data_IF_849412284980
#
_entry.id   IF_849412284980
#
_cell.length_a   1.000
_cell.length_b   1.000
_cell.length_c   1.000
_cell.angle_alpha   90.00
_cell.angle_beta   90.00
_cell.angle_gamma   90.00
#
_symmetry.space_group_name_H-M   'P 1'
#
loop_
_entity.id
_entity.type
_entity.pdbx_description
1 polymer ?
#
# COMPACT_ATOMS: atom_id res chain seq x y z
N UNK A 1 7.09 -36.67 -16.81
CA UNK A 1 8.44 -35.96 -17.22
C UNK A 1 8.78 -34.77 -18.16
N UNK A 2 7.74 -33.83 -17.68
CA UNK A 2 7.60 -32.92 -18.79
C UNK A 2 7.33 -31.43 -17.84
N UNK A 3 7.70 -31.27 -16.66
CA UNK A 3 7.24 -30.15 -15.69
C UNK A 3 8.49 -29.14 -15.36
N UNK A 4 9.45 -28.77 -16.21
CA UNK A 4 10.55 -27.94 -16.20
C UNK A 4 10.53 -26.94 -17.24
N UNK A 5 9.61 -25.99 -17.57
CA UNK A 5 10.01 -25.00 -18.52
C UNK A 5 9.15 -23.52 -18.14
N UNK A 6 8.10 -23.54 -16.76
CA UNK A 6 7.77 -22.67 -16.31
C UNK A 6 8.37 -21.34 -15.35
N UNK A 7 10.24 -22.29 -15.07
CA UNK A 7 10.65 -21.23 -14.24
C UNK A 7 12.13 -21.04 -15.09
N UNK A 8 12.53 -19.66 -14.70
CA UNK A 8 13.61 -18.91 -15.79
C UNK A 8 13.23 -18.50 -16.64
N UNK A 9 12.81 -17.39 -17.30
CA UNK A 9 13.60 -15.90 -16.71
C UNK A 9 12.62 -14.94 -15.96
N UNK A 10 13.10 -14.19 -15.09
CA UNK A 10 12.71 -12.74 -14.50
C UNK A 10 13.95 -11.97 -15.03
N UNK A 11 13.39 -11.04 -16.42
CA UNK A 11 14.09 -9.61 -16.50
C UNK A 11 13.16 -8.92 -16.00
N UNK A 12 13.53 -8.14 -15.16
CA UNK A 12 12.65 -7.07 -14.61
C UNK A 12 12.63 -5.78 -15.90
N UNK A 13 10.85 -5.54 -16.11
CA UNK A 13 10.60 -5.01 -17.12
C UNK A 13 10.70 -3.34 -16.75
N UNK A 14 11.60 -2.69 -15.78
CA UNK A 14 11.84 -1.48 -15.49
C UNK A 14 13.04 -0.95 -15.67
N UNK A 15 13.99 -1.79 -16.24
CA UNK A 15 15.55 -1.72 -16.86
C UNK A 15 15.60 -1.23 -17.92
N UNK A 16 14.98 -1.26 -19.15
CA UNK A 16 14.94 -0.91 -20.28
C UNK A 16 15.09 0.60 -21.04
N UNK A 17 14.26 1.64 -20.07
CA UNK A 17 13.84 2.62 -20.99
C UNK A 17 14.79 3.82 -20.71
N UNK A 18 15.98 4.07 -20.00
CA UNK A 18 17.11 5.01 -20.32
C UNK A 18 18.48 5.30 -21.09
N UNK A 19 18.37 5.42 -21.77
CA UNK A 19 19.58 6.38 -22.35
C UNK A 19 19.56 7.47 -23.72
N UNK A 20 19.51 8.77 -23.26
CA UNK A 20 19.40 9.43 -24.22
C UNK A 20 19.09 10.99 -23.38
N UNK A 21 20.05 12.13 -23.64
CA UNK A 21 20.57 13.44 -22.93
C UNK A 21 20.17 14.50 -24.68
N UNK A 22 20.19 16.08 -24.07
CA UNK A 22 20.32 16.90 -23.03
C UNK A 22 19.13 17.85 -22.55
N UNK A 23 19.33 19.27 -22.09
CA UNK A 23 18.70 19.87 -21.16
C UNK A 23 18.48 21.39 -21.82
N UNK A 24 17.58 21.96 -21.72
CA UNK A 24 17.88 23.61 -22.00
C UNK A 24 16.17 24.34 -21.48
N UNK A 25 15.68 24.71 -20.14
CA UNK A 25 16.00 25.66 -19.69
C UNK A 25 15.31 27.32 -20.13
N UNK A 26 14.30 27.86 -19.46
CA UNK A 26 14.28 29.36 -18.99
C UNK A 26 12.75 29.74 -18.12
N UNK A 27 12.46 30.25 -17.38
CA UNK A 27 11.47 30.88 -16.91
C UNK A 27 11.36 32.44 -16.77
N UNK A 28 10.11 32.72 -16.36
CA UNK A 28 10.09 34.06 -16.27
C UNK A 28 8.51 34.68 -15.48
N UNK A 29 7.89 35.26 -14.97
CA UNK A 29 7.21 35.12 -13.45
C UNK A 29 5.82 35.62 -12.88
N UNK A 30 4.81 35.85 -11.96
CA UNK A 30 4.09 36.52 -10.96
C UNK A 30 2.25 36.77 -11.51
N UNK A 31 1.85 36.65 -10.96
CA UNK A 31 1.57 37.36 -9.66
C UNK A 31 0.28 36.62 -9.15
N UNK A 32 0.29 36.96 -7.31
CA UNK A 32 -0.61 36.41 -6.67
C UNK A 32 -2.15 37.34 -6.76
N UNK A 33 -3.32 36.80 -5.90
CA UNK A 33 -3.53 37.62 -4.97
C UNK A 33 -3.96 37.16 -3.52
N UNK A 34 -4.48 37.29 -2.66
CA UNK A 34 -5.07 37.07 -1.11
C UNK A 34 -6.33 36.37 -1.29
N UNK A 35 -6.96 35.58 -0.13
CA UNK A 35 -6.85 35.72 1.28
C UNK A 35 -7.86 34.56 1.69
N UNK A 36 -7.17 33.46 2.61
CA UNK A 36 -8.25 32.99 3.50
C UNK A 36 -7.50 32.24 5.27
N UNK A 37 -7.57 32.51 6.18
CA UNK A 37 -7.23 31.74 7.03
C UNK A 37 -8.28 30.42 7.35
N UNK A 38 -7.13 29.76 7.35
CA UNK A 38 -7.87 27.98 8.04
C UNK A 38 -6.55 27.60 9.13
N UNK A 39 -6.45 27.61 10.34
CA UNK A 39 -5.46 26.42 10.90
C UNK A 39 -5.81 25.07 10.90
N UNK A 40 -4.99 24.73 9.74
CA UNK A 40 -4.90 23.22 9.39
C UNK A 40 -3.34 22.70 9.89
N UNK A 41 -3.63 22.06 11.16
CA UNK A 41 -2.21 22.16 11.85
C UNK A 41 -1.86 20.30 11.20
N UNK A 42 -2.61 19.60 10.22
CA UNK A 42 -2.40 18.21 9.95
C UNK A 42 -2.09 18.25 8.61
N UNK A 43 -1.24 18.78 7.51
CA UNK A 43 -0.60 18.80 6.25
C UNK A 43 -0.15 17.39 6.05
N UNK A 44 -1.18 16.60 5.18
CA UNK A 44 -0.24 15.69 4.80
C UNK A 44 0.55 16.24 3.76
N UNK A 45 1.88 15.93 3.36
CA UNK A 45 2.77 16.10 2.44
C UNK A 45 2.07 16.11 1.06
N UNK A 46 2.61 16.96 0.12
CA UNK A 46 2.28 17.00 -0.93
C UNK A 46 2.89 16.43 -1.94
N UNK A 47 3.20 15.32 -2.29
CA UNK A 47 4.46 14.41 -3.14
C UNK A 47 4.18 14.50 -4.16
N UNK A 48 4.61 15.26 -5.48
CA UNK A 48 4.43 14.49 -6.81
C UNK A 48 6.22 14.88 -7.49
N UNK A 49 6.10 13.66 -7.70
CA UNK A 49 8.20 12.61 -8.73
C UNK A 49 7.24 12.57 -10.07
N UNK A 50 8.17 13.54 -10.69
CA UNK A 50 8.34 13.27 -12.51
C UNK A 50 9.01 12.75 -12.84
N UNK A 51 9.41 11.87 -13.60
CA UNK A 51 10.67 11.29 -14.70
C UNK A 51 10.12 11.98 -16.05
N UNK A 52 11.32 12.47 -17.06
CA UNK A 52 11.45 12.26 -18.31
C UNK A 52 10.75 11.17 -19.23
N UNK A 53 9.43 10.93 -19.54
CA UNK A 53 9.39 9.75 -20.63
C UNK A 53 9.57 10.04 -22.08
N UNK A 54 9.55 9.37 -22.74
CA UNK A 54 9.83 9.43 -24.37
C UNK A 54 8.81 10.96 -24.64
N UNK A 55 9.70 11.03 -25.75
CA UNK A 55 9.37 12.70 -26.36
C UNK A 55 8.81 14.10 -25.46
N UNK A 56 9.76 14.18 -24.69
CA UNK A 56 9.22 14.81 -23.12
C UNK A 56 7.91 14.89 -22.29
N UNK A 57 7.23 14.36 -22.48
CA UNK A 57 6.32 14.10 -21.62
C UNK A 57 7.08 13.54 -20.19
N UNK A 58 6.18 14.47 -19.14
CA UNK A 58 6.65 14.33 -17.96
C UNK A 58 6.03 13.54 -17.53
N UNK A 59 6.24 12.51 -16.90
CA UNK A 59 5.66 10.90 -16.15
C UNK A 59 5.28 11.01 -15.07
N UNK A 60 4.59 10.97 -14.73
CA UNK A 60 4.48 10.50 -12.88
C UNK A 60 4.55 9.57 -12.11
N UNK A 61 5.62 9.44 -11.65
CA UNK A 61 6.33 8.03 -10.92
C UNK A 61 5.49 7.54 -9.73
N UNK A 62 5.84 8.73 -9.04
CA UNK A 62 5.30 8.95 -6.86
C UNK A 62 4.44 9.64 -7.09
N UNK A 63 3.69 9.50 -6.13
CA UNK A 63 2.90 10.52 -5.44
C UNK A 63 1.89 9.81 -4.07
N UNK A 64 1.84 10.91 -2.95
CA UNK A 64 1.16 10.75 -2.01
C UNK A 64 -0.45 10.26 -2.29
N UNK A 65 -0.46 9.33 -1.46
CA UNK A 65 -1.79 8.79 -1.59
C UNK A 65 -1.96 7.67 -0.13
N UNK A 66 -2.92 7.27 0.01
CA UNK A 66 -3.00 5.97 1.29
C UNK A 66 -3.36 4.58 0.65
N UNK A 67 -3.13 3.68 1.80
CA UNK A 67 -3.51 2.07 1.31
C UNK A 67 -3.92 1.74 2.23
N UNK A 68 -4.36 0.48 1.87
CA UNK A 68 -4.95 -1.02 3.12
C UNK A 68 -4.03 -2.02 2.48
N UNK A 69 -3.37 -2.58 3.36
CA UNK A 69 -2.32 -3.70 2.96
C UNK A 69 -3.01 -4.77 4.15
N UNK A 70 -2.80 -5.71 3.77
CA UNK A 70 -3.52 -7.01 4.39
C UNK A 70 -2.39 -8.26 4.25
N UNK A 71 -2.60 -9.12 5.17
CA UNK A 71 -1.75 -10.11 5.52
C UNK A 71 -2.57 -11.51 5.63
N UNK A 72 -2.57 -12.41 5.28
CA UNK A 72 -3.78 -13.38 5.13
C UNK A 72 -2.66 -14.69 5.16
N UNK A 73 -2.57 -15.55 6.12
CA UNK A 73 -1.41 -16.39 6.37
C UNK A 73 -2.18 -17.86 5.83
N UNK A 74 -3.48 -17.63 5.43
CA UNK A 74 -4.09 -19.11 4.26
C UNK A 74 -3.82 -18.78 2.61
N UNK A 75 -4.08 -20.10 2.12
CA UNK A 75 -3.86 -20.07 0.64
C UNK A 75 -4.91 -19.35 0.05
N UNK A 76 -4.93 -19.34 -1.00
CA UNK A 76 -5.83 -18.76 -2.36
C UNK A 76 -7.22 -19.14 -2.32
N UNK A 77 -7.10 -20.58 -2.13
CA UNK A 77 -8.24 -21.77 -2.19
C UNK A 77 -9.23 -21.81 -1.33
N UNK A 78 -8.96 -21.10 -0.07
CA UNK A 78 -9.84 -20.77 1.12
C UNK A 78 -10.21 -19.24 1.01
N UNK A 79 -9.43 -17.97 0.75
CA UNK A 79 -9.63 -16.38 0.54
C UNK A 79 -10.57 -16.26 -0.78
N UNK A 80 -10.62 -17.22 -1.92
CA UNK A 80 -11.69 -16.64 -2.93
C UNK A 80 -13.21 -15.97 -2.21
N UNK A 81 -14.04 -16.11 -2.06
CA UNK A 81 -14.68 -15.76 -1.32
C UNK A 81 -14.64 -14.44 -0.28
N UNK A 82 -13.74 -14.20 0.00
CA UNK A 82 -12.75 -13.06 1.31
C UNK A 82 -12.59 -12.24 0.01
N UNK A 83 -11.93 -12.40 -0.99
CA UNK A 83 -10.96 -11.51 -1.87
C UNK A 83 -12.01 -10.79 -2.91
N UNK A 84 -13.01 -11.92 -3.38
CA UNK A 84 -14.15 -11.48 -4.20
C UNK A 84 -14.88 -9.63 -3.24
N UNK A 85 -15.13 -10.28 -2.15
CA UNK A 85 -16.12 -9.53 -1.03
C UNK A 85 -15.63 -8.52 -0.91
N UNK A 86 -13.59 -8.34 -0.66
CA UNK A 86 -13.21 -7.27 -0.35
C UNK A 86 -13.24 -6.44 -1.73
N UNK A 87 -12.93 -7.15 -2.89
CA UNK A 87 -13.10 -6.00 -4.21
C UNK A 87 -14.41 -5.75 -4.26
N UNK A 88 -15.63 -6.19 -3.97
CA UNK A 88 -17.13 -5.59 -4.19
C UNK A 88 -16.97 -4.25 -3.54
N UNK A 89 -16.25 -4.45 -2.24
CA UNK A 89 -16.54 -3.45 -1.28
C UNK A 89 -16.15 -2.13 -1.78
N UNK A 90 -14.42 -2.03 -2.30
CA UNK A 90 -13.70 -1.43 -3.40
C UNK A 90 -14.33 -0.46 -4.34
N UNK A 91 -14.48 -1.37 -5.19
CA UNK A 91 -15.43 -1.20 -6.12
C UNK A 91 -16.30 0.09 -5.90
N UNK A 92 -17.55 -0.72 -4.58
CA UNK A 92 -18.66 0.21 -4.07
C UNK A 92 -18.19 1.70 -3.61
N UNK A 93 -16.87 1.74 -3.16
CA UNK A 93 -16.15 2.90 -2.16
C UNK A 93 -15.83 3.73 -3.61
N UNK A 94 -14.94 3.14 -4.53
CA UNK A 94 -14.46 4.14 -5.32
C UNK A 94 -15.19 4.07 -6.81
N UNK A 95 -16.28 3.52 -7.09
CA UNK A 95 -16.68 3.06 -8.50
C UNK A 95 -16.24 2.15 -9.39
N UNK A 96 -16.61 1.75 -10.01
CA UNK A 96 -15.84 0.23 -10.80
C UNK A 96 -15.34 0.88 -12.12
N UNK A 97 -15.37 2.16 -12.87
CA UNK A 97 -14.92 2.55 -13.63
C UNK A 97 -13.82 3.14 -13.01
N UNK A 98 -13.50 3.70 -12.21
CA UNK A 98 -12.11 3.98 -11.50
C UNK A 98 -11.12 3.08 -11.71
N UNK A 99 -11.29 2.03 -11.82
CA UNK A 99 -10.53 0.98 -12.61
C UNK A 99 -10.46 1.16 -14.07
N UNK A 100 -9.55 0.55 -14.59
CA UNK A 100 -9.16 0.98 -15.75
C UNK A 100 -8.24 -0.03 -16.95
N UNK A 101 -7.19 -0.84 -16.05
CA UNK A 101 -6.16 -1.31 -16.61
C UNK A 101 -5.87 -2.82 -15.56
N UNK A 102 -5.86 -4.19 -16.00
CA UNK A 102 -4.82 -4.73 -15.48
C UNK A 102 -3.93 -5.26 -16.07
N UNK A 103 -3.12 -6.14 -15.32
CA UNK A 103 -1.97 -7.05 -15.85
C UNK A 103 -2.42 -8.31 -15.87
N UNK A 104 -1.86 -8.51 -17.25
CA UNK A 104 -2.27 -10.25 -17.68
C UNK A 104 -1.00 -10.84 -17.01
N UNK A 105 -0.60 -12.41 -17.57
CA UNK A 105 0.21 -13.54 -17.26
C UNK A 105 1.21 -13.01 -17.93
N UNK A 106 1.04 -12.96 -18.91
CA UNK A 106 2.46 -12.04 -19.83
C UNK A 106 3.43 -10.88 -19.32
N UNK A 107 2.60 -10.19 -17.87
CA UNK A 107 3.07 -8.97 -18.04
C UNK A 107 2.38 -7.62 -17.83
N UNK A 108 1.71 -7.91 -19.09
CA UNK A 108 1.19 -6.86 -19.97
C UNK A 108 0.14 -6.05 -19.39
N UNK A 109 0.35 -4.85 -19.88
CA UNK A 109 -0.92 -4.31 -19.47
C UNK A 109 -2.18 -4.02 -20.59
N UNK A 110 -3.45 -4.62 -19.73
CA UNK A 110 -4.45 -5.11 -20.94
C UNK A 110 -5.64 -3.73 -19.87
N UNK A 111 -6.36 -3.50 -21.22
CA UNK A 111 -7.75 -2.64 -20.62
C UNK A 111 -8.91 -3.36 -19.98
N UNK A 112 -9.50 -2.96 -18.85
CA UNK A 112 -10.36 -3.52 -17.96
C UNK A 112 -11.84 -3.27 -18.81
N UNK A 113 -11.70 -3.94 -19.45
CA UNK A 113 -13.19 -4.04 -20.51
C UNK A 113 -13.63 -5.21 -19.48
N UNK A 114 -15.35 -5.65 -20.40
CA UNK A 114 -16.06 -6.65 -20.04
C UNK A 114 -15.03 -7.81 -20.20
N UNK A 115 -13.86 -8.03 -21.05
CA UNK A 115 -13.64 -9.61 -21.19
C UNK A 115 -12.23 -9.26 -20.14
N UNK A 116 -11.65 -8.31 -19.70
CA UNK A 116 -10.72 -8.09 -18.66
C UNK A 116 -11.65 -8.40 -17.37
N UNK A 117 -12.88 -7.72 -17.46
CA UNK A 117 -13.76 -8.49 -15.97
C UNK A 117 -13.82 -9.84 -15.73
N UNK A 118 -13.98 -10.29 -17.15
CA UNK A 118 -14.45 -12.31 -16.93
C UNK A 118 -13.29 -12.52 -16.47
N UNK A 119 -12.03 -12.39 -17.21
CA UNK A 119 -10.82 -13.00 -16.98
C UNK A 119 -10.47 -12.77 -15.51
N UNK A 120 -10.29 -11.37 -14.49
CA UNK A 120 -10.10 -11.33 -13.20
C UNK A 120 -10.95 -12.16 -12.53
N UNK A 121 -12.39 -12.72 -12.95
CA UNK A 121 -13.14 -12.76 -12.23
C UNK A 121 -13.10 -14.70 -12.29
N UNK A 122 -12.15 -15.00 -13.45
CA UNK A 122 -11.81 -16.30 -13.49
C UNK A 122 -10.27 -16.58 -12.44
N UNK A 123 -9.47 -15.46 -12.58
CA UNK A 123 -8.08 -15.54 -11.90
C UNK A 123 -8.58 -15.47 -10.51
N UNK A 124 -9.80 -14.90 -9.53
CA UNK A 124 -9.82 -15.19 -8.59
C UNK A 124 -10.53 -16.34 -8.21
N UNK A 125 -11.41 -17.18 -9.26
CA UNK A 125 -11.68 -18.80 -8.63
C UNK A 125 -10.99 -19.76 -9.44
N UNK A 126 -9.62 -19.28 -9.79
CA UNK A 126 -8.43 -20.33 -9.72
C UNK A 126 -8.26 -21.35 -9.01
N UNK A 127 -7.80 -22.38 -8.95
CA UNK A 127 -7.79 -23.43 -7.44
C UNK A 127 -6.28 -23.45 -6.96
N UNK A 128 -5.17 -23.55 -7.90
CA UNK A 128 -3.88 -23.00 -7.35
C UNK A 128 -3.16 -21.68 -6.36
N UNK A 129 -3.38 -20.52 -7.28
CA UNK A 129 -2.94 -19.73 -6.95
C UNK A 129 -3.29 -18.32 -7.55
N UNK A 130 -3.62 -16.93 -7.43
CA UNK A 130 -4.10 -15.95 -8.00
C UNK A 130 -2.82 -14.26 -7.56
N UNK A 131 -2.86 -13.73 -9.27
CA UNK A 131 -2.64 -12.71 -9.17
C UNK A 131 -3.01 -11.43 -9.88
N UNK A 132 -3.74 -10.81 -9.31
CA UNK A 132 -4.67 -9.53 -9.67
C UNK A 132 -4.04 -8.45 -9.43
N UNK A 133 -3.62 -7.73 -10.43
CA UNK A 133 -3.57 -6.21 -10.66
C UNK A 133 -4.03 -5.58 -11.41
N UNK A 134 -5.01 -4.80 -11.00
CA UNK A 134 -5.87 -3.57 -11.57
C UNK A 134 -5.79 -2.18 -11.21
N UNK A 135 -5.36 -1.22 -11.72
CA UNK A 135 -5.72 0.08 -11.43
C UNK A 135 -5.86 1.22 -12.52
N UNK A 136 -6.23 2.10 -11.54
CA UNK A 136 -7.09 3.37 -12.09
C UNK A 136 -5.82 4.09 -13.13
N UNK A 137 -7.05 4.74 -13.88
CA UNK A 137 -6.36 5.77 -15.19
C UNK A 137 -5.89 7.40 -14.49
N UNK A 138 -5.01 7.68 -15.33
CA UNK A 138 -4.53 9.57 -14.94
C UNK A 138 -6.47 10.30 -14.90
N UNK A 139 -6.07 11.50 -14.05
CA UNK A 139 -7.39 12.30 -14.59
C UNK A 139 -6.83 13.23 -16.34
N UNK A 140 -7.89 13.42 -16.67
CA UNK A 140 -7.71 14.71 -17.87
C UNK A 140 -7.16 15.54 -17.69
N UNK A 141 -6.08 15.73 -18.54
CA UNK A 141 -4.81 16.94 -18.26
C UNK A 141 -3.81 16.62 -16.99
N UNK A 142 -4.09 15.09 -16.37
CA UNK A 142 -2.97 14.62 -16.19
C UNK A 142 -2.08 13.71 -16.97
N UNK A 143 -0.65 13.88 -17.15
CA UNK A 143 -0.25 13.03 -18.10
C UNK A 143 -0.43 11.60 -18.05
N UNK A 144 0.30 10.64 -19.13
CA UNK A 144 -0.77 9.25 -19.33
C UNK A 144 -0.27 8.06 -17.98
N UNK A 145 0.34 8.59 -17.11
CA UNK A 145 1.00 7.64 -15.69
C UNK A 145 -0.19 7.83 -14.57
N UNK A 146 -0.60 6.17 -14.43
CA UNK A 146 -0.46 5.46 -13.19
C UNK A 146 -0.15 6.08 -12.00
N UNK A 147 -1.41 5.75 -11.00
CA UNK A 147 -2.59 4.93 -10.83
C UNK A 147 -3.12 6.14 -9.87
N UNK A 148 -4.65 6.67 -9.89
CA UNK A 148 -5.21 6.87 -8.84
C UNK A 148 -6.10 5.88 -7.90
N UNK A 149 -6.12 4.82 -8.13
CA UNK A 149 -6.21 3.60 -7.16
C UNK A 149 -5.75 2.77 -7.88
N UNK A 150 -5.21 1.71 -6.68
CA UNK A 150 -4.94 -0.02 -7.47
C UNK A 150 -5.73 -0.81 -6.11
N UNK A 151 -5.92 -2.09 -6.96
CA UNK A 151 -6.10 -3.60 -6.42
C UNK A 151 -5.05 -4.28 -6.81
N UNK A 152 -4.63 -4.68 -5.81
CA UNK A 152 -3.07 -6.23 -6.03
C UNK A 152 -3.35 -6.94 -4.99
N UNK A 153 -3.29 -8.54 -5.68
CA UNK A 153 -3.61 -8.99 -4.70
C UNK A 153 -2.80 -10.58 -5.47
N UNK A 154 -2.13 -11.02 -3.83
CA UNK A 154 -0.98 -12.45 -4.35
C UNK A 154 -1.55 -13.29 -3.33
N UNK A 155 -2.48 -14.29 -4.14
CA UNK A 155 -2.37 -15.39 -3.37
C UNK A 155 -1.77 -16.73 -3.09
N UNK A 156 -1.31 -17.31 -1.82
CA UNK A 156 -0.43 -18.25 -1.74
C UNK A 156 -0.94 -19.66 -2.34
N UNK A 157 -0.22 -20.72 -3.11
CA UNK A 157 -0.05 -21.92 -2.95
C UNK A 157 -0.07 -22.63 -1.73
N UNK A 158 -1.23 -23.67 -1.50
CA UNK A 158 -1.05 -24.51 -0.26
C UNK A 158 0.52 -25.04 -0.06
N UNK A 159 0.82 -25.54 -0.91
CA UNK A 159 2.40 -26.39 -0.78
C UNK A 159 3.46 -25.39 -1.55
N UNK A 160 3.27 -23.78 -1.11
CA UNK A 160 4.27 -22.84 -1.16
C UNK A 160 5.65 -23.54 -0.69
N UNK A 161 6.57 -23.58 -1.46
CA UNK A 161 8.00 -24.17 -1.05
C UNK A 161 8.86 -22.67 0.10
N UNK A 162 7.94 -21.89 0.24
CA UNK A 162 8.50 -20.93 0.87
C UNK A 162 7.80 -20.59 2.02
N UNK A 163 8.63 -20.86 3.30
CA UNK A 163 8.03 -21.32 4.47
C UNK A 163 7.03 -19.96 5.17
N UNK A 164 7.74 -19.11 4.87
CA UNK A 164 7.42 -17.23 5.62
C UNK A 164 6.61 -16.93 4.38
N UNK A 165 6.14 -17.68 3.47
CA UNK A 165 4.80 -16.50 2.08
C UNK A 165 3.79 -17.09 2.82
N UNK A 166 2.92 -15.99 2.16
CA UNK A 166 1.14 -15.85 3.02
C UNK A 166 0.98 -15.20 1.97
N UNK A 167 -0.77 -15.54 1.45
CA UNK A 167 -1.05 -14.43 0.45
C UNK A 167 -1.34 -13.32 0.88
N UNK A 168 -1.39 -11.85 0.01
CA UNK A 168 -1.42 -10.58 0.29
C UNK A 168 -2.53 -9.95 -0.09
N UNK A 169 -2.93 -8.54 0.41
CA UNK A 169 -3.83 -7.80 -0.54
C UNK A 169 -3.44 -6.42 -0.55
N UNK A 170 -3.50 -5.72 -1.15
CA UNK A 170 -2.98 -4.30 -1.24
C UNK A 170 -4.24 -3.22 -1.85
N UNK A 171 -4.82 -2.51 -1.54
CA UNK A 171 -5.33 -1.34 -2.19
C UNK A 171 -5.59 0.40 -1.65
N UNK A 172 -5.12 0.96 -2.41
CA UNK A 172 -4.37 2.41 -2.40
C UNK A 172 -5.40 3.28 -3.63
N UNK A 173 -5.40 4.40 -2.58
CA UNK A 173 -6.72 5.40 -2.78
C UNK A 173 -6.02 6.82 -3.00
N UNK A 174 -5.82 8.48 -4.02
CA UNK A 174 -5.25 8.98 -3.67
C UNK A 174 -5.73 9.81 -2.66
N UNK A 175 -4.69 10.64 -1.87
CA UNK A 175 -4.84 11.37 -0.62
C UNK A 175 -6.29 12.79 -0.67
N UNK A 176 -6.52 12.67 -2.24
CA UNK A 176 -8.25 13.30 -2.47
C UNK A 176 -9.32 13.07 -1.75
N UNK A 177 -9.22 11.01 -1.74
CA UNK A 177 -10.38 10.66 -1.39
C UNK A 177 -10.23 10.96 0.20
N UNK A 178 -9.17 10.84 0.98
CA UNK A 178 -9.73 11.38 2.33
C UNK A 178 -9.91 12.53 2.50
N UNK A 179 -9.15 13.48 1.64
CA UNK A 179 -10.06 15.42 1.73
C UNK A 179 -11.54 15.14 1.16
N UNK A 180 -11.74 14.44 0.30
CA UNK A 180 -13.41 14.69 0.12
C UNK A 180 -14.35 13.54 0.89
N UNK A 181 -13.86 12.60 1.64
CA UNK A 181 -14.91 11.73 2.64
C UNK A 181 -14.71 11.82 4.04
N UNK A 182 -13.17 12.15 4.63
CA UNK A 182 -12.47 12.91 5.97
C UNK A 182 -12.18 10.85 6.79
N UNK A 183 -11.48 11.30 7.73
CA UNK A 183 -10.84 10.39 7.86
C UNK A 183 -11.76 9.07 8.76
N UNK A 184 -13.03 9.78 9.36
CA UNK A 184 -13.60 8.30 9.44
C UNK A 184 -14.80 7.87 8.76
N UNK A 185 -14.51 8.14 7.44
CA UNK A 185 -15.12 7.42 6.00
C UNK A 185 -14.11 6.52 5.58
N UNK A 186 -12.81 6.60 5.56
CA UNK A 186 -11.65 5.83 5.65
C UNK A 186 -11.85 4.72 6.29
N UNK A 187 -11.75 5.05 7.79
CA UNK A 187 -11.68 4.29 8.22
C UNK A 187 -12.84 2.95 8.69
N UNK A 188 -14.08 3.29 8.33
CA UNK A 188 -15.39 2.73 8.03
C UNK A 188 -15.11 1.78 7.09
N UNK A 189 -14.64 2.56 5.80
CA UNK A 189 -14.21 1.39 4.89
C UNK A 189 -13.06 0.27 5.01
N UNK A 190 -11.71 0.63 5.53
CA UNK A 190 -10.87 -0.15 5.96
C UNK A 190 -12.01 -1.02 6.83
N UNK A 191 -11.56 -1.05 8.36
CA UNK A 191 -13.14 -1.75 8.91
C UNK A 191 -14.09 -2.67 8.57
N UNK A 192 -14.54 -2.12 7.33
CA UNK A 192 -15.51 -2.96 6.18
C UNK A 192 -14.89 -4.06 5.87
N UNK A 193 -13.71 -3.70 4.77
CA UNK A 193 -12.83 -4.55 4.41
C UNK A 193 -12.29 -5.76 5.41
N UNK A 194 -11.63 -5.69 6.35
CA UNK A 194 -10.71 -5.94 7.13
C UNK A 194 -11.74 -7.28 7.68
N UNK A 195 -13.16 -6.73 7.97
CA UNK A 195 -14.09 -7.39 8.80
C UNK A 195 -14.79 -8.67 7.89
N UNK A 196 -14.34 -8.72 6.54
CA UNK A 196 -14.78 -9.79 5.52
C UNK A 196 -13.00 -10.46 4.98
N UNK A 197 -12.42 -10.69 6.24
CA UNK A 197 -11.02 -10.90 5.33
C UNK A 197 -10.27 -11.71 6.83
N UNK A 198 -9.99 -12.87 6.94
CA UNK A 198 -8.93 -14.16 7.71
C UNK A 198 -7.62 -13.77 7.96
N UNK A 199 -6.99 -12.00 7.98
CA UNK A 199 -5.76 -11.80 8.09
C UNK A 199 -5.22 -12.16 9.62
N UNK A 200 -3.96 -12.33 9.71
CA UNK A 200 -2.92 -12.20 10.81
C UNK A 200 -2.35 -11.01 10.86
N UNK A 201 -2.44 -10.28 10.12
CA UNK A 201 -1.72 -8.78 10.39
C UNK A 201 -2.15 -8.07 9.13
N UNK A 202 -1.56 -6.73 9.20
CA UNK A 202 -2.34 -5.56 8.13
C UNK A 202 -2.08 -4.29 8.49
N UNK A 203 -2.57 -3.24 8.12
CA UNK A 203 -2.08 -1.56 7.97
C UNK A 203 -2.70 -1.01 6.87
N UNK A 204 -3.50 0.22 7.56
CA UNK A 204 -3.54 0.94 6.60
C UNK A 204 -3.41 2.77 6.93
N UNK A 205 -3.07 3.70 6.34
CA UNK A 205 -2.63 4.48 6.64
C UNK A 205 -2.42 5.42 5.58
N UNK A 206 -0.86 6.65 5.13
CA UNK A 206 -0.18 7.24 4.16
C UNK A 206 0.92 6.53 3.20
N UNK A 207 0.77 6.66 2.46
CA UNK A 207 1.77 5.94 1.28
C UNK A 207 2.20 6.66 0.16
N UNK A 208 3.53 6.11 -0.57
CA UNK A 208 3.85 6.87 -1.75
C UNK A 208 3.05 6.02 -2.32
N UNK A 209 2.24 6.31 -3.38
CA UNK A 209 1.26 5.54 -4.20
C UNK A 209 2.10 5.45 -5.97
N UNK A 210 2.09 4.89 -6.90
CA UNK A 210 2.89 4.61 -8.26
C UNK A 210 4.16 3.88 -8.08
N UNK A 211 5.32 3.76 -8.43
CA UNK A 211 6.47 2.93 -8.80
C UNK A 211 7.65 3.31 -7.40
N UNK A 212 7.44 3.65 -6.12
CA UNK A 212 8.66 4.30 -5.40
C UNK A 212 9.58 3.25 -5.19
N UNK A 213 10.05 2.05 -5.71
CA UNK A 213 11.09 1.65 -5.95
C UNK A 213 11.68 1.95 -7.53
N UNK A 214 11.34 2.11 -8.36
CA UNK A 214 12.04 2.54 -9.19
C UNK A 214 13.46 3.09 -9.08
N UNK A 215 14.08 2.47 -9.69
CA UNK A 215 15.69 3.23 -9.95
C UNK A 215 15.94 4.46 -10.09
N UNK A 216 15.04 5.13 -10.72
CA UNK A 216 14.91 6.61 -11.61
C UNK A 216 14.62 7.60 -10.26
N UNK A 217 14.05 7.09 -9.25
CA UNK A 217 13.82 8.26 -7.93
C UNK A 217 14.10 7.78 -6.55
N UNK A 218 14.92 6.44 -6.50
CA UNK A 218 15.82 5.72 -5.22
C UNK A 218 16.15 6.94 -4.38
N UNK A 219 17.15 8.19 -4.55
CA UNK A 219 17.56 8.97 -3.88
C UNK A 219 16.66 9.79 -3.37
N UNK A 220 15.36 10.62 -4.07
CA UNK A 220 14.26 11.09 -3.63
C UNK A 220 13.73 10.52 -2.83
N UNK A 221 12.89 9.02 -3.34
CA UNK A 221 12.51 8.39 -2.00
C UNK A 221 13.14 7.95 -1.20
N UNK A 222 13.97 8.16 -0.78
CA UNK A 222 14.78 7.59 0.34
C UNK A 222 14.86 9.05 1.29
N UNK A 223 15.05 10.09 0.61
CA UNK A 223 15.06 10.93 1.38
C UNK A 223 13.44 11.73 1.66
N UNK A 224 13.03 11.69 1.26
CA UNK A 224 11.11 11.62 1.61
C UNK A 224 11.00 10.60 2.48
N UNK A 225 11.42 9.17 2.69
CA UNK A 225 10.78 8.51 3.09
C UNK A 225 11.83 8.50 5.12
N UNK A 226 13.01 8.85 4.92
CA UNK A 226 13.84 9.94 5.70
C UNK A 226 13.15 10.73 6.60
N UNK A 227 11.89 11.96 5.93
CA UNK A 227 11.81 12.78 6.51
C UNK A 227 10.06 12.26 6.84
N UNK A 228 9.31 11.59 5.95
CA UNK A 228 8.28 11.40 6.51
C UNK A 228 7.86 9.70 6.91
N UNK A 229 8.45 9.74 8.60
CA UNK A 229 8.46 8.10 8.50
C UNK A 229 7.27 7.02 8.68
N UNK A 230 6.21 8.06 8.75
CA UNK A 230 4.82 7.16 8.79
C UNK A 230 3.53 6.85 7.38
N UNK A 231 4.83 7.55 6.34
CA UNK A 231 4.23 7.16 5.04
C UNK A 231 4.89 5.55 4.88
N UNK A 232 4.31 4.48 4.27
CA UNK A 232 4.88 3.80 3.84
C UNK A 232 4.90 3.43 2.01
N UNK A 233 6.11 2.65 2.12
CA UNK A 233 6.72 2.42 1.00
C UNK A 233 6.80 0.40 0.77
N UNK A 234 6.07 -0.03 0.15
CA UNK A 234 5.65 -1.31 0.22
C UNK A 234 5.82 -1.80 -1.11
N UNK A 235 6.97 -3.28 -1.31
CA UNK A 235 6.60 -3.87 -2.39
C UNK A 235 5.35 -5.13 -1.94
N UNK A 236 4.38 -5.34 -2.51
CA UNK A 236 3.87 -6.23 -1.86
C UNK A 236 4.17 -7.76 -1.91
N UNK A 237 4.14 -8.45 -3.24
CA UNK A 237 5.11 -9.32 -3.43
C UNK A 237 6.25 -9.45 -2.85
N UNK A 238 7.35 -8.85 -2.08
CA UNK A 238 8.40 -9.15 -1.48
C UNK A 238 8.03 -9.29 0.06
N UNK A 239 7.27 -8.60 1.19
CA UNK A 239 6.37 -8.59 1.96
C UNK A 239 5.49 -10.13 1.76
N UNK A 240 4.82 -10.26 0.62
CA UNK A 240 4.05 -11.20 0.91
C UNK A 240 4.88 -12.87 0.94
N UNK A 241 6.07 -12.55 0.74
CA UNK A 241 7.29 -13.52 0.61
C UNK A 241 7.98 -14.07 1.72
N UNK A 242 8.12 -13.18 2.73
CA UNK A 242 9.01 -13.12 3.81
C UNK A 242 8.83 -12.73 4.50
N UNK A 243 7.45 -11.91 5.20
CA UNK A 243 6.60 -11.79 6.25
C UNK A 243 6.25 -12.37 7.14
N UNK A 244 6.02 -13.58 7.18
CA UNK A 244 5.56 -15.00 7.74
C UNK A 244 4.41 -14.81 8.73
N UNK A 245 4.55 -14.47 10.00
CA UNK A 245 3.96 -14.54 10.90
C UNK A 245 4.23 -12.68 11.61
N UNK A 246 5.16 -12.45 10.97
CA UNK A 246 5.51 -10.96 11.73
C UNK A 246 5.08 -9.55 11.17
N UNK A 247 4.99 -7.90 12.00
CA UNK A 247 3.92 -7.44 11.35
C UNK A 247 4.79 -6.18 10.77
N UNK A 248 4.26 -5.17 9.76
CA UNK A 248 4.86 -4.07 9.35
C UNK A 248 4.99 -3.08 10.56
N UNK A 249 5.89 -1.92 10.00
CA UNK A 249 6.44 -1.08 10.77
C UNK A 249 4.76 -0.23 11.12
N UNK A 250 4.58 0.50 12.14
CA UNK A 250 3.07 1.17 12.41
C UNK A 250 2.81 2.49 11.39
N UNK A 251 1.63 1.77 11.02
CA UNK A 251 0.75 2.79 10.54
C UNK A 251 -0.35 3.66 11.24
N UNK A 252 -1.14 4.62 10.52
CA UNK A 252 -2.11 5.27 11.23
C UNK A 252 -3.09 3.94 11.92
N UNK A 253 -3.51 2.97 10.96
CA UNK A 253 -4.39 1.92 11.69
C UNK A 253 -3.86 0.74 11.41
N UNK A 254 -3.82 0.14 12.04
CA UNK A 254 -2.94 -1.20 12.69
C UNK A 254 -3.96 -2.25 12.59
N UNK A 255 -3.76 -3.88 11.92
CA UNK A 255 -5.05 -4.96 12.29
C UNK A 255 -3.79 -6.11 12.98
N UNK A 256 -4.83 -6.33 14.00
CA UNK A 256 -3.53 -7.22 14.48
C UNK A 256 -4.43 -8.28 14.97
N UNK A 257 -3.62 -9.82 14.41
CA UNK A 257 -4.60 -11.56 14.80
C UNK A 257 -3.24 -12.26 15.68
N UNK A 258 -3.69 -12.95 15.40
CA UNK A 258 -3.06 -14.56 15.42
C UNK A 258 -1.86 -14.49 14.86
N UNK A 259 -0.44 -15.08 15.16
CA UNK A 259 -0.17 -15.05 16.47
C UNK A 259 0.32 -13.71 17.29
N UNK A 260 0.69 -12.78 16.27
CA UNK A 260 1.32 -11.85 17.16
C UNK A 260 0.29 -11.06 18.39
N UNK A 261 -1.24 -11.01 18.17
CA UNK A 261 -1.91 -10.53 19.26
C UNK A 261 -2.24 -11.73 20.58
N UNK A 262 -1.93 -13.01 20.45
CA UNK A 262 -1.99 -14.34 21.23
C UNK A 262 -0.46 -13.25 22.10
N UNK A 263 0.06 -13.28 21.37
CA UNK A 263 1.92 -13.35 22.24
C UNK A 263 1.61 -11.92 22.83
N UNK A 264 1.49 -10.99 22.70
CA UNK A 264 0.56 -9.40 23.25
C UNK A 264 0.09 -9.68 24.64
N UNK A 265 -0.73 -11.20 24.60
CA UNK A 265 -1.37 -11.24 26.18
C UNK A 265 -2.85 -10.99 25.48
N UNK A 266 -3.42 -10.87 24.27
CA UNK A 266 -4.99 -10.23 23.76
C UNK A 266 -4.96 -9.04 23.78
N UNK A 267 -6.33 -8.73 23.67
CA UNK A 267 -6.79 -6.91 23.04
C UNK A 267 -6.73 -6.30 24.47
N UNK A 268 -7.06 -6.99 25.78
CA UNK A 268 -6.91 -5.81 26.95
C UNK A 268 -5.54 -5.97 27.09
N UNK A 269 -4.68 -6.68 27.37
CA UNK A 269 -3.31 -6.63 27.52
C UNK A 269 -2.37 -5.54 26.59
N UNK A 270 -2.84 -5.42 25.56
CA UNK A 270 -2.47 -4.63 24.26
C UNK A 270 -3.22 -2.85 24.52
N UNK A 271 -4.36 -2.88 24.88
CA UNK A 271 -4.77 -1.69 25.83
C UNK A 271 -4.03 -0.99 26.47
N UNK A 272 -3.47 -1.99 27.62
CA UNK A 272 -2.57 -1.61 29.28
C UNK A 272 -0.70 -1.11 28.58
N UNK A 273 -0.77 -1.57 27.08
CA UNK A 273 0.43 -1.02 27.06
C UNK A 273 0.81 0.15 25.96
N UNK A 274 -0.56 0.86 25.77
CA UNK A 274 -0.91 2.11 25.15
C UNK A 274 -1.25 3.46 25.58
N UNK A 275 -0.32 4.65 25.99
CA UNK A 275 -1.20 5.35 26.71
C UNK A 275 -1.47 6.79 25.93
N UNK A 276 -0.86 6.87 24.70
CA UNK A 276 -1.50 7.75 24.21
C UNK A 276 -2.47 8.12 23.70
N UNK A 277 -2.95 9.59 24.03
CA UNK A 277 -4.73 9.77 24.64
C UNK A 277 -4.98 9.48 23.37
N UNK A 278 -5.09 9.96 21.99
CA UNK A 278 -5.95 9.50 20.93
C UNK A 278 -5.73 8.22 20.39
N UNK A 279 -4.92 7.48 20.96
CA UNK A 279 -4.83 5.84 20.45
C UNK A 279 -5.93 4.97 21.01
N UNK A 280 -6.49 3.82 19.80
CA UNK A 280 -7.90 3.06 20.54
C UNK A 280 -7.48 2.06 20.40
N UNK A 281 -7.99 1.30 20.54
CA UNK A 281 -7.92 -0.42 20.65
C UNK A 281 -9.17 -1.46 20.37
N UNK A 282 -9.70 -1.53 18.77
CA UNK A 282 -10.85 -1.52 19.00
C UNK A 282 -11.03 -3.70 18.48
N UNK A 283 -11.64 -4.02 19.51
CA UNK A 283 -11.65 -5.08 19.14
C UNK A 283 -12.76 -6.03 17.68
N UNK A 284 -12.55 -6.96 17.41
CA UNK A 284 -12.98 -7.33 15.61
C UNK A 284 -13.26 -8.96 15.67
N UNK A 285 -13.90 -9.00 16.66
CA UNK A 285 -14.18 -10.21 16.80
C UNK A 285 -13.51 -10.93 18.22
N UNK A 286 -13.35 -12.27 18.68
CA UNK A 286 -12.71 -12.87 19.93
C UNK A 286 -11.01 -12.26 19.43
N UNK A 287 -10.37 -12.67 18.27
CA UNK A 287 -8.94 -13.09 18.29
C UNK A 287 -8.10 -11.74 17.43
N UNK A 288 -8.88 -11.01 17.41
CA UNK A 288 -8.29 -10.09 16.19
C UNK A 288 -8.73 -8.20 16.97
N UNK A 289 -7.63 -7.48 16.56
CA UNK A 289 -7.91 -6.02 17.13
C UNK A 289 -7.58 -5.18 16.04
N UNK A 290 -7.82 -3.61 16.36
CA UNK A 290 -7.73 -2.51 14.96
C UNK A 290 -7.11 -1.66 16.12
N UNK A 291 -5.74 -1.21 15.87
CA UNK A 291 -5.08 -0.08 16.72
C UNK A 291 -4.92 0.86 15.86
N UNK A 292 -5.82 2.14 16.19
CA UNK A 292 -5.84 3.71 15.49
C UNK A 292 -5.54 4.18 16.06
N UNK A 293 -4.12 4.94 15.69
CA UNK A 293 -3.16 5.85 16.53
C UNK A 293 -3.65 7.57 15.67
N UNK A 294 -4.81 8.33 16.58
CA UNK A 294 -5.34 9.28 16.66
C UNK A 294 -6.15 9.11 15.54
N UNK A 295 -7.02 10.49 15.58
CA UNK A 295 -8.01 10.28 14.61
C UNK A 295 -8.36 11.39 13.07
N UNK A 296 -6.49 11.39 13.11
CA UNK A 296 -6.29 11.58 11.54
C UNK A 296 -4.88 11.28 11.18
N UNK A 297 -4.84 10.23 10.14
CA UNK A 297 -3.45 9.99 9.72
C UNK A 297 -2.49 10.95 9.72
N UNK A 298 -1.31 10.98 10.06
CA UNK A 298 -0.24 11.89 10.40
C UNK A 298 0.83 10.92 9.59
N UNK A 299 1.83 11.88 8.88
CA UNK A 299 3.30 11.50 7.94
C UNK A 299 4.51 11.54 9.24
N UNK A 300 4.41 12.44 9.95
CA UNK A 300 5.51 13.02 10.96
C UNK A 300 5.72 14.45 9.66
N UNK A 301 7.43 14.82 10.05
CA UNK A 301 7.95 15.40 9.26
C UNK A 301 9.51 15.65 10.20
N UNK A 302 10.66 14.99 9.99
CA UNK A 302 11.59 15.02 10.71
C UNK A 302 12.36 16.30 11.17
N UNK A 303 11.95 17.12 9.79
CA UNK A 303 12.56 18.60 9.73
C UNK A 303 11.77 19.34 10.03
N UNK A 304 10.68 19.36 10.77
CA UNK A 304 9.44 20.39 11.62
C UNK A 304 9.49 19.69 12.81
N UNK A 305 9.87 18.55 13.17
CA UNK A 305 10.52 18.18 14.54
C UNK A 305 8.79 17.12 15.00
N UNK A 306 8.45 17.38 13.75
CA UNK A 306 6.85 15.79 14.24
C UNK A 306 7.20 15.02 13.90
N UNK A 307 6.76 14.38 15.63
CA UNK A 307 7.91 13.19 15.95
C UNK A 307 6.71 12.17 16.61
N UNK A 308 5.48 12.49 15.76
CA UNK A 308 4.48 11.02 16.22
C UNK A 308 4.53 9.94 17.36
N UNK A 309 4.63 10.58 18.31
CA UNK A 309 4.66 10.32 20.01
C UNK A 309 3.78 8.74 19.52
N UNK A 310 2.34 8.67 18.92
CA UNK A 310 1.66 7.75 19.27
C UNK A 310 2.19 6.27 18.40
N UNK A 311 2.68 6.63 17.41
CA UNK A 311 3.21 5.38 16.41
C UNK A 311 4.67 5.43 17.23
N UNK A 312 5.51 5.99 17.78
CA UNK A 312 6.69 5.76 18.29
C UNK A 312 6.28 4.76 19.55
N UNK A 313 5.14 4.91 20.63
CA UNK A 313 5.03 4.06 21.42
C UNK A 313 4.36 2.84 21.32
N UNK A 314 3.40 2.62 20.17
CA UNK A 314 3.33 1.56 19.20
C UNK A 314 3.93 0.74 18.92
N UNK A 315 5.13 1.56 18.10
CA UNK A 315 6.53 0.52 17.39
C UNK A 315 7.04 -0.25 18.38
N UNK A 316 7.66 0.46 19.58
CA UNK A 316 7.91 -0.05 20.89
C UNK A 316 7.81 -1.29 21.35
N UNK A 317 6.03 -1.24 21.43
CA UNK A 317 5.42 -2.24 21.96
C UNK A 317 5.36 -3.59 20.34
N UNK A 318 5.39 -3.52 19.39
CA UNK A 318 5.69 -4.22 18.48
C UNK A 318 7.03 -4.45 18.33
N UNK A 319 7.93 -4.13 19.07
CA UNK A 319 9.35 -4.07 18.21
C UNK A 319 9.84 -5.91 18.39
N UNK A 320 9.53 -6.89 19.11
CA UNK A 320 10.21 -8.34 18.59
C UNK A 320 9.39 -8.33 17.65
N UNK A 321 8.24 -8.41 17.22
CA UNK A 321 7.34 -9.13 15.68
C UNK A 321 7.58 -8.32 14.83
N UNK A 322 8.54 -6.70 14.78
CA UNK A 322 8.57 -6.25 13.38
C UNK A 322 9.14 -6.81 12.35
N UNK A 323 8.84 -6.74 11.23
CA UNK A 323 9.26 -7.31 9.63
C UNK A 323 10.60 -6.30 9.55
N UNK A 324 11.74 -7.28 9.41
CA UNK A 324 12.81 -6.47 9.31
C UNK A 324 13.03 -7.51 8.00
N UNK A 325 13.38 -6.61 7.04
CA UNK A 325 13.69 -7.14 5.54
C UNK A 325 14.84 -7.88 5.60
N UNK A 326 14.80 -8.62 4.83
CA UNK A 326 16.17 -9.97 4.04
C UNK A 326 17.01 -9.15 3.31
N UNK A 327 16.14 -8.24 2.41
CA UNK A 327 16.86 -7.59 0.86
C UNK A 327 17.68 -6.14 1.31
N UNK A 328 18.99 -6.56 0.61
CA UNK A 328 19.60 -5.18 1.08
C UNK A 328 19.21 -4.07 0.12
N UNK A 329 18.47 -4.23 -0.61
CA UNK A 329 17.37 -3.19 -1.36
C UNK A 329 16.61 -2.49 -0.32
N UNK A 330 16.12 -2.92 0.41
CA UNK A 330 15.03 -2.51 1.48
C UNK A 330 15.71 -2.09 2.42
N UNK A 331 16.93 -2.66 2.89
CA UNK A 331 17.81 -2.08 4.11
C UNK A 331 18.28 -0.46 3.60
N UNK A 332 18.53 -0.56 2.75
CA UNK A 332 19.25 1.12 2.46
C UNK A 332 18.26 2.17 1.87
N UNK A 333 16.64 1.58 1.78
CA UNK A 333 15.78 3.03 1.96
C UNK A 333 15.68 3.20 3.22
N UNK A 334 16.10 2.81 4.75
CA UNK A 334 16.01 2.26 5.88
C UNK A 334 17.16 2.88 6.75
N UNK A 335 18.94 2.59 6.58
CA UNK A 335 19.80 3.37 6.65
C UNK A 335 20.40 4.19 5.98
#
# INVERSE_FOLDING_TARGET
>A
MALRRFFIERTDPERKLYAGIPTGHQAGPSRRPQTWNFRMTHSIPHVRLYVNGDFDEKLLIVRDGLQICLFLPHAHETLKPHIQRALDIYLHAIGRESLSFYVDPDGQWQSLDAAGWDFIQQELHEEFGSRVHMVGSSAPGESTTRHRFRFQYVGRLEDSYWPDSISALLMTFPTKFLEAQGPERFRALALEIVGSLPFGSGHAGLSFNGVPQASVVRDEMKALSSRYPAMDVISLDDVARDLGTRVRAPAWMNFLGPPVLNELGGIDALRTKLHSPDTTVQALGPDRAVVTLGPYPEAGDTEQGQTLPAYREFARVLEPWLYQSSSPEQRRFLD
#
